data_IF_554199493079
#
_entry.id   IF_554199493079
#
_cell.length_a   1.000
_cell.length_b   1.000
_cell.length_c   1.000
_cell.angle_alpha   90.00
_cell.angle_beta   90.00
_cell.angle_gamma   90.00
#
_symmetry.space_group_name_H-M   'P 1'
#
loop_
_entity.id
_entity.type
_entity.pdbx_description
1 polymer ?
#
# COMPACT_ATOMS: atom_id res chain seq x y z
N UNK A 1 -34.99 40.04 -40.51
CA UNK A 1 -33.47 40.48 -40.10
C UNK A 1 -33.53 38.72 -38.96
N UNK A 2 -32.63 37.64 -39.96
CA UNK A 2 -32.42 36.79 -39.13
C UNK A 2 -31.02 36.99 -38.11
N UNK A 3 -31.27 36.72 -36.89
CA UNK A 3 -30.31 36.53 -35.83
C UNK A 3 -29.82 35.23 -35.18
N UNK A 4 -28.53 34.86 -36.37
CA UNK A 4 -27.34 33.86 -36.36
C UNK A 4 -26.68 33.94 -34.97
N UNK A 5 -27.58 33.07 -33.42
CA UNK A 5 -26.69 33.31 -32.52
C UNK A 5 -25.34 31.73 -32.93
N UNK A 6 -24.20 32.27 -32.53
CA UNK A 6 -23.22 31.38 -32.65
C UNK A 6 -22.73 31.14 -31.48
N UNK A 7 -22.96 29.59 -30.76
CA UNK A 7 -23.20 28.57 -30.11
C UNK A 7 -20.99 28.63 -30.02
N UNK A 8 -20.16 29.52 -29.16
CA UNK A 8 -18.70 28.68 -28.68
C UNK A 8 -18.83 27.75 -28.28
N UNK A 9 -18.53 26.65 -28.37
CA UNK A 9 -18.24 25.56 -27.35
C UNK A 9 -16.83 25.76 -26.45
N UNK A 10 -16.72 25.71 -25.73
CA UNK A 10 -15.72 26.13 -25.04
C UNK A 10 -15.56 24.65 -24.83
N UNK A 11 -14.23 23.89 -25.90
CA UNK A 11 -13.34 23.01 -25.14
C UNK A 11 -12.56 22.95 -23.92
N UNK A 12 -12.98 23.04 -22.87
CA UNK A 12 -12.41 22.81 -21.23
C UNK A 12 -11.34 22.25 -21.44
N UNK A 13 -10.07 22.75 -21.55
CA UNK A 13 -9.34 21.50 -21.30
C UNK A 13 -8.93 20.92 -19.58
N UNK A 14 -9.40 20.21 -19.98
CA UNK A 14 -9.08 19.25 -18.20
C UNK A 14 -7.70 18.86 -18.22
N UNK A 15 -7.50 19.59 -17.30
CA UNK A 15 -5.68 20.07 -16.69
C UNK A 15 -6.12 18.64 -15.69
N UNK A 16 -4.48 17.82 -16.19
CA UNK A 16 -4.50 16.74 -15.02
C UNK A 16 -4.85 17.36 -13.38
N UNK A 17 -5.44 16.92 -12.68
CA UNK A 17 -5.38 17.12 -11.29
C UNK A 17 -4.06 16.64 -10.78
N UNK A 18 -3.93 17.30 -9.50
CA UNK A 18 -2.17 16.84 -8.78
C UNK A 18 -2.47 15.57 -8.25
N UNK A 19 -3.47 15.28 -8.03
CA UNK A 19 -3.27 13.85 -7.80
C UNK A 19 -3.12 12.52 -8.66
N UNK A 20 -3.06 13.07 -10.26
CA UNK A 20 -2.54 12.11 -11.18
C UNK A 20 -1.20 12.49 -11.05
N UNK A 21 -0.75 13.35 -10.73
CA UNK A 21 0.75 12.96 -10.62
C UNK A 21 1.95 13.03 -9.40
N UNK A 22 1.02 12.18 -8.58
CA UNK A 22 1.48 11.76 -7.29
C UNK A 22 1.53 10.45 -7.04
N UNK A 23 2.03 9.55 -6.45
CA UNK A 23 1.28 8.26 -5.48
C UNK A 23 2.57 8.35 -4.01
N UNK A 24 2.05 9.30 -3.45
CA UNK A 24 2.33 9.54 -1.97
C UNK A 24 2.92 8.60 -0.93
N UNK A 25 2.49 7.55 -0.97
CA UNK A 25 2.26 6.58 -0.08
C UNK A 25 2.02 4.96 -0.56
N UNK A 26 2.18 4.18 0.06
CA UNK A 26 2.02 2.76 -0.40
C UNK A 26 0.74 2.59 -0.38
N UNK A 27 -0.09 2.55 -1.53
CA UNK A 27 -1.14 1.58 -2.34
C UNK A 27 -1.61 3.36 -2.79
N UNK A 28 -0.91 4.15 -3.14
CA UNK A 28 -1.44 5.44 -3.90
C UNK A 28 -2.23 6.46 -2.92
N UNK A 29 -2.46 7.41 -3.05
CA UNK A 29 -3.04 8.57 -3.19
C UNK A 29 -4.13 8.45 -2.21
N UNK A 30 -5.17 7.82 -2.37
CA UNK A 30 -6.11 6.97 -1.66
C UNK A 30 -6.16 5.95 -0.65
N UNK A 31 -5.13 5.09 -0.76
CA UNK A 31 -4.61 4.13 0.33
C UNK A 31 -4.99 2.85 -0.24
N UNK A 32 -5.72 2.97 -1.35
CA UNK A 32 -6.77 1.84 -1.57
C UNK A 32 -6.16 1.13 -2.82
N UNK A 33 -4.94 1.29 -3.04
CA UNK A 33 -4.39 0.73 -5.12
C UNK A 33 -4.91 1.47 -6.19
N UNK A 34 -6.26 2.20 -6.19
CA UNK A 34 -6.60 2.48 -7.37
C UNK A 34 -6.19 3.82 -7.89
N UNK A 35 -5.95 3.78 -9.38
CA UNK A 35 -5.61 5.23 -10.10
C UNK A 35 -6.25 5.52 -10.40
N UNK A 36 -6.28 7.00 -10.99
CA UNK A 36 -7.55 7.60 -11.71
C UNK A 36 -6.88 8.02 -13.17
N UNK A 37 -5.62 7.09 -13.58
CA UNK A 37 -4.95 7.27 -14.65
C UNK A 37 -5.42 6.41 -15.84
N UNK A 38 -5.60 7.46 -17.30
CA UNK A 38 -6.36 7.00 -18.57
C UNK A 38 -5.34 6.77 -19.48
N UNK A 39 -4.04 6.78 -19.24
CA UNK A 39 -3.15 6.66 -20.57
C UNK A 39 -2.11 6.19 -20.33
N UNK A 40 -1.68 5.32 -18.81
CA UNK A 40 -1.18 4.02 -18.48
C UNK A 40 -1.30 2.73 -19.37
N UNK A 41 -0.16 2.23 -19.85
CA UNK A 41 -0.80 0.90 -21.24
C UNK A 41 -1.24 0.04 -20.31
N UNK A 42 -2.11 -0.76 -20.39
CA UNK A 42 -2.35 -1.93 -19.80
C UNK A 42 -1.71 -3.28 -20.59
N UNK A 43 -0.88 -3.09 -21.73
CA UNK A 43 -0.38 -4.37 -22.32
C UNK A 43 1.46 -3.40 -22.78
N UNK A 44 2.11 -4.06 -22.12
CA UNK A 44 3.49 -3.51 -22.28
C UNK A 44 4.59 -4.57 -22.37
N UNK A 45 5.70 -4.13 -22.93
CA UNK A 45 6.84 -4.88 -22.68
C UNK A 45 8.17 -3.88 -22.15
N UNK A 46 9.04 -4.98 -21.60
CA UNK A 46 10.30 -3.81 -20.83
C UNK A 46 10.81 -3.67 -22.39
N UNK A 47 11.17 -4.12 -23.82
CA UNK A 47 11.93 -3.67 -25.04
C UNK A 47 11.16 -2.68 -25.46
N UNK A 48 10.44 -2.47 -25.50
CA UNK A 48 9.68 -1.33 -26.52
C UNK A 48 8.73 -0.25 -25.54
N UNK A 49 8.08 -0.31 -24.32
CA UNK A 49 8.00 0.76 -23.44
C UNK A 49 8.74 0.99 -22.33
N UNK A 50 9.38 0.76 -22.22
CA UNK A 50 11.09 1.26 -21.16
C UNK A 50 11.24 3.08 -21.29
N UNK A 51 10.93 3.76 -20.70
CA UNK A 51 11.31 4.80 -20.51
C UNK A 51 12.66 5.15 -20.29
N UNK A 52 12.59 4.40 -18.57
CA UNK A 52 14.15 4.21 -18.00
C UNK A 52 14.10 2.82 -17.32
N UNK A 53 15.79 2.88 -17.30
CA UNK A 53 15.66 1.47 -16.07
C UNK A 53 16.89 1.66 -15.65
N UNK A 54 16.92 2.08 -13.83
CA UNK A 54 17.90 2.36 -12.96
C UNK A 54 18.11 1.04 -11.71
N UNK A 55 19.51 1.00 -11.90
CA UNK A 55 20.20 -0.21 -10.94
C UNK A 55 19.71 0.68 -9.95
N UNK A 56 19.09 -0.54 -8.40
CA UNK A 56 19.15 -0.18 -7.25
C UNK A 56 19.61 -0.53 -6.66
N UNK A 57 21.18 -0.34 -5.72
CA UNK A 57 21.13 -1.17 -5.04
C UNK A 57 20.88 -1.59 -3.72
N UNK A 58 21.44 -3.18 -3.32
CA UNK A 58 20.79 -4.15 -2.27
C UNK A 58 19.66 -5.38 -2.55
N UNK A 59 19.08 -4.87 -1.62
CA UNK A 59 17.51 -5.36 -1.52
C UNK A 59 16.11 -4.58 -1.20
N UNK A 60 15.28 -5.04 -1.13
CA UNK A 60 14.07 -4.38 -0.78
C UNK A 60 13.08 -4.20 -1.39
N UNK A 61 11.72 -4.35 -0.71
CA UNK A 61 10.14 -4.71 -1.11
C UNK A 61 9.10 -3.59 -0.64
N UNK A 62 9.64 -2.43 -0.56
CA UNK A 62 9.04 -1.44 -0.19
C UNK A 62 8.65 -1.19 -1.79
N UNK A 63 7.52 -0.44 -1.94
CA UNK A 63 7.12 -0.10 -3.17
C UNK A 63 7.66 1.50 -3.22
N UNK A 64 7.81 1.94 -4.43
CA UNK A 64 8.61 3.30 -4.79
C UNK A 64 7.02 4.44 -4.31
N UNK A 65 7.79 5.42 -4.09
CA UNK A 65 6.48 6.99 -3.78
C UNK A 65 6.89 8.10 -4.84
N UNK A 66 6.00 8.16 -5.34
CA UNK A 66 6.12 9.53 -6.60
C UNK A 66 5.28 10.81 -6.14
N UNK A 67 6.05 11.82 -5.96
CA UNK A 67 5.65 12.79 -5.90
C UNK A 67 6.14 14.37 -6.79
N UNK A 68 5.32 14.69 -8.46
CA UNK A 68 5.52 15.00 -9.00
C UNK A 68 7.38 14.61 -9.63
N UNK A 69 8.34 15.32 -9.83
CA UNK A 69 9.75 14.52 -10.06
C UNK A 69 10.62 14.10 -9.49
N UNK A 70 10.15 13.52 -8.15
CA UNK A 70 10.87 12.86 -7.41
C UNK A 70 10.35 11.88 -7.20
N UNK A 71 11.27 10.39 -7.24
CA UNK A 71 10.71 9.05 -6.91
C UNK A 71 11.99 8.76 -5.83
N UNK A 72 11.04 8.36 -4.46
CA UNK A 72 11.61 8.16 -3.93
C UNK A 72 11.49 6.20 -3.53
N UNK A 73 12.82 5.41 -2.86
CA UNK A 73 12.96 3.99 -2.61
C UNK A 73 13.92 3.89 -1.66
N UNK A 74 13.46 2.90 -0.62
CA UNK A 74 14.22 2.63 0.59
C UNK A 74 15.07 0.97 -0.26
N UNK A 75 15.83 1.20 0.50
CA UNK A 75 16.53 -0.40 0.30
C UNK A 75 17.38 -0.98 1.19
N UNK A 76 18.19 -1.76 1.31
CA UNK A 76 19.13 -2.38 2.37
C UNK A 76 20.23 -2.87 1.42
N UNK A 77 21.50 -2.38 2.10
CA UNK A 77 22.53 -2.77 1.62
C UNK A 77 23.62 -3.02 2.57
N UNK A 78 24.13 -4.29 2.47
CA UNK A 78 24.64 -5.18 4.11
C UNK A 78 23.49 -4.41 4.94
N UNK A 79 24.82 -3.50 5.91
CA UNK A 79 23.70 -3.44 7.31
C UNK A 79 23.59 -1.64 7.45
N UNK A 80 23.38 -1.19 6.38
CA UNK A 80 22.78 -0.29 5.74
C UNK A 80 21.26 -0.03 5.33
N UNK A 81 21.04 0.81 5.95
CA UNK A 81 19.50 1.10 5.43
C UNK A 81 19.19 2.23 4.68
N UNK A 82 18.97 2.52 3.66
CA UNK A 82 19.61 3.86 2.56
C UNK A 82 18.02 3.86 2.08
N UNK A 83 17.82 5.98 2.12
CA UNK A 83 16.87 6.20 1.43
C UNK A 83 17.59 6.68 0.15
N UNK A 84 16.85 6.41 -1.42
CA UNK A 84 17.03 6.87 -2.64
C UNK A 84 15.83 8.01 -3.35
N UNK A 85 16.61 9.01 -3.53
CA UNK A 85 15.79 9.85 -4.67
C UNK A 85 16.22 10.22 -5.90
N UNK A 86 15.40 9.72 -6.49
CA UNK A 86 15.89 9.78 -7.98
C UNK A 86 14.76 11.15 -9.19
N UNK A 87 15.26 11.25 -9.71
CA UNK A 87 14.76 12.06 -11.11
C UNK A 87 13.65 11.28 -11.83
N UNK A 88 12.49 11.38 -11.72
CA UNK A 88 11.19 11.22 -12.14
C UNK A 88 10.99 10.83 -14.13
N UNK A 89 11.87 11.76 -14.38
CA UNK A 89 11.66 11.61 -15.89
C UNK A 89 12.76 10.91 -16.59
N UNK A 90 14.32 10.71 -15.55
CA UNK A 90 15.10 10.34 -16.69
C UNK A 90 15.85 9.12 -15.85
N UNK A 91 14.88 8.60 -14.33
CA UNK A 91 15.64 7.78 -13.58
C UNK A 91 16.85 8.00 -12.97
N UNK A 92 17.80 9.10 -13.20
CA UNK A 92 18.89 9.46 -12.61
C UNK A 92 18.77 9.42 -10.89
N UNK A 93 19.89 9.45 -10.30
CA UNK A 93 19.87 9.13 -8.96
C UNK A 93 20.05 11.17 -8.69
N UNK A 94 19.10 11.42 -7.78
CA UNK A 94 19.71 12.50 -7.28
C UNK A 94 20.26 12.97 -5.94
N UNK A 95 20.31 11.70 -5.16
CA UNK A 95 20.67 11.88 -4.15
C UNK A 95 20.36 10.77 -3.37
N UNK A 96 20.83 10.29 -1.93
CA UNK A 96 20.75 8.97 -1.42
C UNK A 96 21.16 9.57 -0.28
N UNK A 97 20.56 8.75 0.53
CA UNK A 97 21.16 8.69 2.49
C UNK A 97 21.01 7.46 3.15
N UNK A 98 22.06 7.50 4.02
CA UNK A 98 21.97 6.45 5.11
C UNK A 98 21.10 6.74 6.22
N UNK A 99 20.03 6.07 6.40
CA UNK A 99 19.06 6.13 7.26
C UNK A 99 19.57 6.00 8.41
N UNK A 100 20.17 4.58 8.88
CA UNK A 100 20.81 3.66 10.17
C UNK A 100 21.71 2.97 9.16
N UNK A 101 22.22 2.48 10.33
CA UNK A 101 23.45 1.61 10.02
C UNK A 101 22.91 0.26 11.22
N UNK A 102 22.54 -0.69 10.92
CA UNK A 102 21.78 -2.07 11.68
C UNK A 102 22.73 -3.38 10.83
N UNK A 103 22.76 -4.20 11.93
CA UNK A 103 23.14 -5.49 11.54
C UNK A 103 22.55 -6.69 11.67
N UNK A 104 21.30 -6.06 12.84
CA UNK A 104 21.10 -7.18 13.27
C UNK A 104 19.36 -7.40 13.26
N UNK A 105 19.17 -7.79 12.25
CA UNK A 105 17.64 -8.12 12.12
C UNK A 105 17.59 -9.46 11.78
N UNK A 106 16.14 -10.37 12.73
CA UNK A 106 15.56 -11.16 12.37
C UNK A 106 14.22 -10.80 11.11
N UNK A 107 14.28 -11.58 10.11
CA UNK A 107 13.58 -11.26 9.23
C UNK A 107 13.13 -12.40 7.90
N UNK A 108 11.95 -12.97 7.97
CA UNK A 108 11.42 -13.81 7.15
C UNK A 108 11.89 -13.93 5.78
N UNK A 109 12.22 -14.84 5.86
CA UNK A 109 12.48 -14.96 4.10
C UNK A 109 12.06 -14.86 3.19
N UNK A 110 10.51 -14.39 3.28
CA UNK A 110 9.70 -13.83 2.39
C UNK A 110 9.78 -11.90 2.68
N UNK A 111 10.64 -11.74 3.73
CA UNK A 111 10.50 -9.85 3.95
C UNK A 111 11.66 -10.12 3.52
N UNK A 112 12.55 -8.23 3.52
CA UNK A 112 13.71 -7.34 3.61
C UNK A 112 13.62 -6.90 4.75
N UNK A 113 14.89 -6.58 5.00
CA UNK A 113 15.11 -5.08 5.72
C UNK A 113 14.64 -3.75 5.47
N UNK A 114 13.97 -3.64 4.05
CA UNK A 114 13.65 -2.28 3.54
C UNK A 114 12.56 -2.71 2.91
N UNK A 115 11.23 -3.15 3.76
CA UNK A 115 9.87 -3.55 3.26
C UNK A 115 8.88 -2.37 3.67
N UNK A 116 9.24 -1.41 4.59
CA UNK A 116 8.03 -0.14 5.08
C UNK A 116 8.21 0.70 3.30
N UNK A 117 7.15 0.81 2.60
CA UNK A 117 7.01 1.63 2.03
C UNK A 117 7.30 3.36 2.46
N UNK A 118 7.91 4.06 1.80
CA UNK A 118 8.35 5.75 2.19
C UNK A 118 6.44 6.29 2.11
N UNK A 119 6.35 7.42 2.68
CA UNK A 119 5.20 8.40 2.79
C UNK A 119 6.24 10.22 2.29
N UNK A 120 5.34 10.72 1.63
CA UNK A 120 5.96 12.29 1.43
C UNK A 120 4.26 12.74 1.57
N UNK A 121 4.73 14.27 2.02
CA UNK A 121 3.51 15.46 1.55
C UNK A 121 3.66 16.06 1.16
N UNK A 122 5.12 15.99 0.60
CA UNK A 122 5.29 17.01 -1.00
C UNK A 122 6.44 18.19 -0.30
N UNK A 123 6.69 18.08 0.61
CA UNK A 123 7.91 18.87 1.81
C UNK A 123 8.79 17.89 2.22
N UNK A 124 8.33 16.99 2.74
CA UNK A 124 9.09 15.96 3.99
C UNK A 124 8.78 14.06 2.91
N UNK A 125 9.91 12.95 3.44
CA UNK A 125 9.85 11.76 3.35
C UNK A 125 9.49 11.58 4.66
N UNK A 126 9.04 10.58 4.71
CA UNK A 126 8.58 9.49 6.14
C UNK A 126 9.70 8.14 5.46
N UNK A 127 10.26 7.90 6.74
CA UNK A 127 10.80 6.17 6.30
C UNK A 127 10.32 5.73 7.59
N UNK A 128 10.47 4.60 7.88
CA UNK A 128 10.72 3.40 9.17
C UNK A 128 10.99 2.43 8.71
N UNK A 129 12.45 2.27 9.85
CA UNK A 129 12.54 0.58 9.86
C UNK A 129 12.79 0.20 11.51
N UNK A 130 13.50 -1.18 11.48
CA UNK A 130 14.10 -1.69 12.43
C UNK A 130 15.69 -1.21 12.71
N UNK A 131 15.96 -0.71 13.87
CA UNK A 131 17.06 -1.09 14.56
C UNK A 131 17.08 -1.97 15.53
N UNK A 132 17.44 -3.61 14.86
CA UNK A 132 17.21 -4.48 16.03
C UNK A 132 16.05 -4.53 16.54
N UNK A 133 15.72 -4.19 17.94
CA UNK A 133 13.93 -4.20 18.54
C UNK A 133 13.61 -2.80 18.71
N UNK A 134 14.00 -1.53 17.92
CA UNK A 134 13.55 -0.21 17.99
C UNK A 134 12.97 0.30 16.70
N UNK A 135 12.09 0.44 16.84
CA UNK A 135 11.23 1.46 15.99
C UNK A 135 11.89 3.04 15.69
N UNK A 136 12.83 2.61 13.95
CA UNK A 136 13.50 3.92 13.82
C UNK A 136 12.42 4.71 13.16
N UNK A 137 12.23 6.14 13.11
CA UNK A 137 11.39 6.88 11.80
C UNK A 137 11.77 8.45 12.02
N UNK A 138 12.60 8.50 10.63
CA UNK A 138 13.06 9.67 10.23
C UNK A 138 12.36 10.53 9.05
N UNK A 139 12.50 11.96 9.36
CA UNK A 139 12.07 12.69 8.30
C UNK A 139 13.44 12.81 7.44
N UNK A 140 12.97 12.86 6.17
CA UNK A 140 14.24 14.22 5.21
C UNK A 140 13.22 15.35 4.11
N UNK A 141 13.49 16.51 4.07
CA UNK A 141 13.46 17.24 3.01
C UNK A 141 13.20 16.86 1.90
N UNK A 142 13.27 16.77 0.38
CA UNK A 142 13.61 16.81 -0.82
C UNK A 142 14.86 16.84 -1.62
N UNK A 143 15.97 17.38 -0.20
CA UNK A 143 17.01 17.58 -1.04
C UNK A 143 17.99 16.40 0.29
N UNK A 144 17.29 15.68 0.38
CA UNK A 144 18.17 14.94 1.32
C UNK A 144 18.47 14.71 2.71
N UNK A 145 18.32 16.39 3.08
CA UNK A 145 18.30 16.58 4.47
C UNK A 145 17.58 16.30 5.75
N UNK A 146 18.78 15.25 6.58
CA UNK A 146 17.73 14.82 7.93
C UNK A 146 17.30 15.87 8.24
N UNK A 147 15.92 16.01 8.93
CA UNK A 147 15.03 17.07 9.23
C UNK A 147 15.15 16.63 11.18
N UNK A 148 14.52 15.18 11.55
CA UNK A 148 14.55 14.65 12.67
C UNK A 148 14.12 13.27 12.41
N UNK A 149 14.60 12.86 13.78
CA UNK A 149 14.51 11.02 13.93
C UNK A 149 14.04 10.73 15.42
N UNK A 150 13.36 9.89 15.47
CA UNK A 150 12.96 8.99 16.26
C UNK A 150 12.77 7.87 16.53
N UNK A 151 12.71 7.33 17.82
CA UNK A 151 12.55 5.81 18.23
C UNK A 151 10.98 5.76 19.43
N UNK A 152 9.86 5.75 18.13
CA UNK A 152 8.72 5.50 19.28
C UNK A 152 8.44 4.56 20.31
N UNK A 153 9.17 3.76 20.06
CA UNK A 153 8.86 2.18 20.83
C UNK A 153 9.90 1.04 20.35
N UNK A 154 9.55 -0.24 20.85
CA UNK A 154 9.81 -1.43 20.55
C UNK A 154 9.06 -2.12 19.63
N UNK A 155 9.40 -2.86 18.71
CA UNK A 155 9.08 -3.67 18.21
C UNK A 155 9.82 -5.21 17.68
N UNK A 156 9.13 -6.03 18.28
CA UNK A 156 9.61 -7.38 18.39
C UNK A 156 8.97 -8.21 17.50
N UNK A 157 9.53 -8.98 16.59
CA UNK A 157 9.05 -9.98 15.54
C UNK A 157 9.68 -11.04 15.22
N UNK A 158 9.39 -12.13 14.70
CA UNK A 158 10.45 -12.92 13.96
C UNK A 158 10.04 -13.10 12.58
N UNK A 159 9.49 -12.22 12.11
CA UNK A 159 9.10 -11.93 10.71
C UNK A 159 10.32 -10.60 10.16
N UNK A 160 10.69 -9.91 10.85
CA UNK A 160 11.14 -8.58 10.47
C UNK A 160 9.65 -7.71 10.85
N UNK A 161 10.14 -6.66 10.25
CA UNK A 161 8.88 -5.21 9.97
C UNK A 161 8.69 -4.75 8.39
N UNK A 162 7.47 -4.40 8.02
CA UNK A 162 6.74 -3.83 6.93
C UNK A 162 5.69 -3.18 6.61
N UNK A 163 5.08 -2.52 7.52
CA UNK A 163 3.98 -1.67 8.13
C UNK A 163 5.08 -0.30 7.43
N UNK A 164 4.00 0.13 7.02
CA UNK A 164 4.13 1.57 6.51
C UNK A 164 3.77 2.71 7.33
N UNK A 165 4.42 3.62 6.95
CA UNK A 165 3.59 4.79 7.93
C UNK A 165 3.04 5.42 6.86
N UNK A 166 2.19 5.79 8.01
CA UNK A 166 0.97 7.17 6.62
C UNK A 166 0.86 8.36 7.23
N UNK A 167 0.27 9.30 6.59
CA UNK A 167 -0.16 10.59 6.88
C UNK A 167 -1.50 10.83 7.16
N UNK A 168 -1.95 11.60 8.35
CA UNK A 168 -2.78 12.12 8.48
C UNK A 168 -2.93 13.76 8.94
N UNK A 169 -3.20 14.76 8.61
CA UNK A 169 -2.92 16.03 8.33
C UNK A 169 -1.64 16.90 8.84
N UNK A 170 -1.54 17.27 10.25
CA UNK A 170 -0.06 17.37 10.83
C UNK A 170 0.91 15.83 11.15
N UNK A 171 0.48 14.62 10.92
CA UNK A 171 0.73 13.69 11.86
C UNK A 171 1.47 12.67 10.97
N UNK A 172 2.38 11.82 11.48
CA UNK A 172 2.91 10.27 11.09
C UNK A 172 2.52 9.93 12.58
N UNK A 173 1.61 8.50 11.04
CA UNK A 173 1.00 7.68 12.00
C UNK A 173 1.56 6.46 11.56
N UNK A 174 2.50 5.88 12.78
CA UNK A 174 3.01 4.25 12.68
C UNK A 174 2.07 2.96 13.78
N UNK A 175 2.26 2.10 13.06
CA UNK A 175 1.65 0.80 13.49
C UNK A 175 2.67 0.20 13.98
N UNK A 176 3.04 -0.15 15.57
CA UNK A 176 3.69 -1.19 16.16
C UNK A 176 3.16 -2.22 16.94
N UNK A 177 2.47 -2.81 16.09
CA UNK A 177 1.60 -4.15 16.31
C UNK A 177 2.93 -4.92 16.85
N UNK A 178 3.29 -5.52 17.41
CA UNK A 178 4.39 -6.78 17.65
C UNK A 178 4.17 -7.94 19.31
N UNK A 179 4.90 -8.77 19.20
CA UNK A 179 4.98 -9.79 20.11
C UNK A 179 5.30 -8.82 21.96
N UNK A 180 4.15 -8.24 22.64
CA UNK A 180 5.56 -7.16 23.16
C UNK A 180 4.40 -6.34 23.67
N UNK A 181 4.62 -4.92 24.08
CA UNK A 181 3.57 -3.93 24.21
C UNK A 181 3.31 -3.26 23.43
N UNK A 182 2.37 -3.70 22.46
CA UNK A 182 1.76 -3.29 20.78
C UNK A 182 0.81 -2.17 21.39
N UNK A 183 1.61 -0.82 19.96
CA UNK A 183 1.30 0.44 19.75
C UNK A 183 0.65 0.48 18.92
N UNK A 184 -0.02 1.52 18.49
CA UNK A 184 -0.26 2.76 17.45
C UNK A 184 -0.10 3.78 18.28
N UNK A 185 1.19 4.68 17.03
CA UNK A 185 1.92 6.18 17.46
C UNK A 185 1.65 6.89 16.51
N UNK A 186 1.06 8.30 16.71
CA UNK A 186 1.56 9.47 16.15
C UNK A 186 2.08 10.41 16.57
N UNK A 187 3.31 10.77 15.39
CA UNK A 187 4.07 11.91 15.37
C UNK A 187 4.09 12.96 14.61
N UNK A 188 4.18 14.05 15.41
CA UNK A 188 4.28 15.43 14.23
C UNK A 188 5.06 15.32 13.48
N UNK A 189 4.67 15.82 12.34
CA UNK A 189 5.08 15.73 11.13
C UNK A 189 6.59 16.32 11.06
N UNK A 190 6.75 17.76 11.25
CA UNK A 190 7.32 18.86 11.59
C UNK A 190 8.62 18.40 12.45
N UNK A 191 8.36 17.94 13.63
CA UNK A 191 9.06 17.75 14.97
C UNK A 191 9.73 16.23 15.32
N UNK A 192 8.53 15.02 14.63
CA UNK A 192 8.81 13.88 15.29
C UNK A 192 8.27 13.80 16.64
N UNK A 193 7.71 14.55 17.55
CA UNK A 193 7.15 14.98 19.06
C UNK A 193 5.92 13.98 19.21
N UNK A 194 6.24 12.99 19.92
CA UNK A 194 4.60 12.13 19.84
C UNK A 194 3.16 12.76 20.24
N UNK A 195 2.50 12.35 19.44
CA UNK A 195 0.99 13.68 19.87
C UNK A 195 0.16 12.85 20.47
N UNK A 196 0.20 11.33 20.39
CA UNK A 196 -1.07 10.24 20.66
C UNK A 196 -0.26 8.95 20.99
N UNK A 197 -0.04 7.71 21.87
CA UNK A 197 -0.04 6.14 21.51
C UNK A 197 -1.13 5.49 22.08
N UNK A 198 -1.78 4.97 21.33
CA UNK A 198 -2.51 4.38 22.05
C UNK A 198 -2.01 2.83 21.85
N UNK A 199 -2.01 1.95 23.20
CA UNK A 199 -1.67 0.49 23.90
C UNK A 199 -2.91 -0.38 22.76
N UNK A 200 -2.15 -1.60 22.17
CA UNK A 200 -2.96 -2.80 21.73
C UNK A 200 -3.09 -3.66 22.97
N UNK A 201 -4.02 -4.38 22.94
CA UNK A 201 -4.02 -5.35 24.10
C UNK A 201 -4.16 -6.55 23.95
N UNK A 202 -3.36 -7.64 23.08
CA UNK A 202 -3.46 -8.80 22.81
C UNK A 202 -1.52 -9.35 22.98
N UNK A 203 -1.06 -8.30 22.52
CA UNK A 203 0.16 -8.64 22.17
C UNK A 203 0.97 -9.23 21.50
N UNK A 204 0.08 -9.11 19.85
CA UNK A 204 0.44 -9.97 18.77
C UNK A 204 0.72 -9.24 17.86
N UNK A 205 2.16 -9.36 17.11
CA UNK A 205 2.49 -9.03 16.09
C UNK A 205 1.82 -9.10 14.66
N UNK A 206 1.56 -8.01 13.92
CA UNK A 206 0.55 -7.57 12.54
C UNK A 206 1.76 -6.68 11.49
N UNK A 207 1.34 -6.64 10.31
CA UNK A 207 2.16 -6.25 9.40
C UNK A 207 1.11 -5.20 8.31
N UNK A 208 -0.67 -5.31 8.93
CA UNK A 208 -0.80 -4.20 7.98
C UNK A 208 -0.31 -2.95 8.07
N UNK A 209 -0.48 -1.93 7.03
CA UNK A 209 -0.32 -0.75 6.97
C UNK A 209 -1.83 -0.08 7.92
N UNK A 210 -1.86 0.95 8.40
CA UNK A 210 -3.50 1.48 8.38
C UNK A 210 -3.63 2.29 7.36
N UNK A 211 -5.16 2.25 7.09
CA UNK A 211 -5.73 3.37 5.72
C UNK A 211 -6.69 3.73 6.39
N UNK A 212 -7.14 5.32 5.78
CA UNK A 212 -7.54 5.96 6.79
C UNK A 212 -9.04 6.80 5.78
N UNK A 213 -10.15 6.35 5.65
CA UNK A 213 -11.28 7.30 5.82
C UNK A 213 -12.39 7.76 6.38
N UNK A 214 -12.82 8.67 5.75
CA UNK A 214 -14.18 9.63 6.04
C UNK A 214 -15.46 8.96 5.99
N UNK A 215 -15.83 7.94 6.53
CA UNK A 215 -17.07 7.25 6.50
C UNK A 215 -18.65 8.06 7.08
N UNK A 216 -19.43 8.30 6.42
CA UNK A 216 -20.68 9.75 7.33
C UNK A 216 -20.31 10.58 8.49
N UNK A 217 -18.79 11.01 7.61
CA UNK A 217 -18.64 12.87 8.41
C UNK A 217 -17.77 11.84 9.75
N UNK A 218 -17.39 11.23 9.82
CA UNK A 218 -16.60 10.30 11.06
C UNK A 218 -15.36 9.77 10.43
N UNK A 219 -13.87 10.52 10.81
CA UNK A 219 -12.53 10.08 10.13
C UNK A 219 -12.49 8.65 10.81
N UNK A 220 -12.20 7.53 9.88
CA UNK A 220 -11.41 6.46 10.43
C UNK A 220 -10.44 5.78 9.93
N UNK A 221 -9.73 5.81 10.74
CA UNK A 221 -8.46 4.71 10.34
C UNK A 221 -8.49 3.34 11.31
N UNK A 222 -8.99 2.67 10.00
CA UNK A 222 -8.54 0.99 10.42
C UNK A 222 -7.52 0.60 10.17
N UNK A 223 -7.19 -0.81 11.27
CA UNK A 223 -6.17 -1.54 10.62
C UNK A 223 -6.58 -3.26 11.44
N UNK A 224 -6.33 -4.01 10.45
CA UNK A 224 -6.37 -5.11 11.06
C UNK A 224 -4.55 -5.33 11.82
N UNK A 225 -4.69 -6.01 13.16
CA UNK A 225 -3.62 -6.58 13.99
C UNK A 225 -3.82 -6.51 15.38
N UNK A 226 -3.37 -7.00 16.30
CA UNK A 226 -3.47 -7.39 17.55
C UNK A 226 -4.70 -8.32 17.25
N UNK A 227 -4.78 -9.24 16.70
CA UNK A 227 -5.92 -10.34 16.92
C UNK A 227 -6.85 -9.68 16.81
N UNK A 228 -7.22 -8.35 16.26
CA UNK A 228 -8.19 -7.66 15.98
C UNK A 228 -8.55 -7.12 14.31
N UNK A 229 -9.99 -6.52 14.39
CA UNK A 229 -9.69 -5.56 13.32
C UNK A 229 -10.38 -4.49 14.00
N UNK A 230 -9.74 -3.31 14.21
CA UNK A 230 -9.91 -2.31 15.04
C UNK A 230 -10.15 -0.33 14.14
N UNK A 231 -10.98 0.53 14.07
CA UNK A 231 -10.74 1.77 13.89
C UNK A 231 -10.74 2.61 14.94
N UNK A 232 -10.19 3.76 14.21
CA UNK A 232 -9.97 4.42 15.89
C UNK A 232 -9.62 6.56 14.89
N UNK A 233 -10.16 7.53 16.16
CA UNK A 233 -9.75 8.71 15.66
C UNK A 233 -8.44 8.60 15.30
N UNK A 234 -7.81 9.04 14.13
CA UNK A 234 -6.74 9.44 13.63
C UNK A 234 -6.17 10.54 14.52
N UNK A 235 -7.15 11.59 14.68
CA UNK A 235 -6.22 12.98 15.48
C UNK A 235 -5.73 12.62 16.85
N UNK A 236 -6.61 11.65 17.63
CA UNK A 236 -6.70 11.54 19.05
C UNK A 236 -5.89 10.26 19.62
N UNK A 237 -5.98 9.06 18.70
CA UNK A 237 -5.88 7.57 18.46
C UNK A 237 -6.95 6.64 19.32
N UNK A 238 -8.20 7.64 19.79
CA UNK A 238 -9.55 6.99 20.20
C UNK A 238 -10.42 5.97 19.71
N UNK A 239 -9.73 4.64 19.84
CA UNK A 239 -11.39 3.24 19.47
C UNK A 239 -12.21 3.40 19.32
N UNK A 240 -13.26 3.79 17.84
CA UNK A 240 -14.48 3.58 17.83
C UNK A 240 -15.11 2.31 17.51
N UNK A 241 -14.28 1.72 17.14
CA UNK A 241 -15.11 0.12 17.51
C UNK A 241 -13.75 -1.28 17.14
N UNK A 242 -14.09 -2.31 17.38
CA UNK A 242 -13.44 -3.51 17.44
C UNK A 242 -14.37 -4.54 17.11
N UNK A 243 -13.69 -5.31 16.32
CA UNK A 243 -13.89 -6.93 15.89
C UNK A 243 -12.94 -8.03 16.46
N UNK A 244 -12.82 -8.89 17.25
CA UNK A 244 -12.34 -9.65 18.16
C UNK A 244 -12.03 -11.03 16.49
N UNK A 245 -11.15 -11.16 16.70
CA UNK A 245 -10.51 -12.28 15.75
C UNK A 245 -10.28 -10.89 14.25
N UNK A 246 -10.30 -12.16 13.24
CA UNK A 246 -11.12 -13.58 12.82
C UNK A 246 -9.37 -14.66 12.71
N UNK A 247 -8.27 -13.81 13.45
CA UNK A 247 -6.92 -14.88 13.45
C UNK A 247 -6.23 -13.75 14.43
N UNK A 248 -4.93 -14.30 14.41
CA UNK A 248 -3.66 -13.81 15.22
C UNK A 248 -2.97 -13.20 14.51
N UNK A 249 -2.31 -13.20 13.22
CA UNK A 249 -1.85 -12.72 12.39
C UNK A 249 -2.82 -12.13 11.21
N UNK A 250 -2.23 -10.80 10.61
CA UNK A 250 -2.52 -10.13 9.50
C UNK A 250 -1.27 -9.32 8.76
N UNK A 251 -1.34 -9.37 7.23
CA UNK A 251 -0.28 -8.56 6.50
C UNK A 251 -1.09 -7.08 5.70
N UNK A 252 -2.15 -8.02 5.22
CA UNK A 252 -2.98 -7.02 4.00
C UNK A 252 -3.64 -5.92 4.75
N UNK A 253 -3.43 -4.78 4.17
CA UNK A 253 -4.41 -3.76 4.18
C UNK A 253 -5.82 -3.52 3.70
N UNK A 254 -6.89 -3.52 4.29
CA UNK A 254 -8.25 -3.07 4.17
C UNK A 254 -8.33 -2.58 3.01
N UNK A 255 -9.81 -2.81 2.21
CA UNK A 255 -10.16 -1.57 1.58
C UNK A 255 -11.46 -1.20 1.58
N UNK A 256 -12.09 0.28 1.39
CA UNK A 256 -13.40 0.57 1.03
C UNK A 256 -13.84 0.84 -0.32
N UNK A 257 -15.29 0.45 -0.60
CA UNK A 257 -15.63 0.78 -1.66
C UNK A 257 -16.69 1.75 -1.30
N UNK A 258 -16.93 2.50 -0.71
CA UNK A 258 -18.03 3.87 -0.38
C UNK A 258 -18.89 3.23 0.46
N UNK A 259 -19.48 2.18 1.12
CA UNK A 259 -20.38 1.23 1.63
C UNK A 259 -19.20 -0.20 3.14
N UNK A 260 -18.84 -1.00 2.44
CA UNK A 260 -18.41 -1.88 3.28
C UNK A 260 -16.83 -1.87 3.34
N UNK A 261 -16.09 -1.98 4.36
CA UNK A 261 -14.21 -2.43 4.64
C UNK A 261 -14.65 -3.96 4.44
N UNK A 262 -13.14 -4.08 3.03
CA UNK A 262 -13.11 -5.91 3.01
C UNK A 262 -11.80 -5.85 3.23
N UNK A 263 -11.25 -6.98 4.16
CA UNK A 263 -10.55 -7.45 4.37
C UNK A 263 -10.05 -8.80 3.95
N UNK A 264 -8.54 -9.63 4.29
CA UNK A 264 -8.59 -10.59 4.33
C UNK A 264 -7.22 -10.69 5.13
N UNK A 265 -6.75 -11.93 5.35
CA UNK A 265 -6.15 -12.27 6.49
C UNK A 265 -5.68 -13.77 6.55
N UNK A 266 -4.31 -14.15 7.13
CA UNK A 266 -4.28 -15.43 6.55
C UNK A 266 -3.22 -16.73 7.67
N UNK A 267 -3.44 -15.97 9.25
CA UNK A 267 -2.67 -16.70 9.93
C UNK A 267 -3.21 -17.07 11.29
N UNK A 268 -3.26 -18.25 12.05
CA UNK A 268 -3.49 -19.46 11.60
C UNK A 268 -4.33 -19.66 10.53
N UNK A 269 -5.61 -18.94 10.50
CA UNK A 269 -6.79 -19.22 9.98
C UNK A 269 -7.02 -17.88 9.07
N UNK A 270 -7.14 -18.31 7.61
CA UNK A 270 -7.07 -18.05 6.44
C UNK A 270 -8.92 -17.53 6.67
N UNK A 271 -9.11 -15.97 5.81
CA UNK A 271 -10.65 -15.22 6.07
C UNK A 271 -10.79 -14.08 5.08
N UNK A 272 -11.89 -13.97 4.10
CA UNK A 272 -11.94 -12.59 3.83
C UNK A 272 -13.23 -12.38 4.71
N UNK A 273 -13.16 -10.75 5.19
CA UNK A 273 -14.56 -10.26 5.58
C UNK A 273 -15.18 -9.00 4.90
N UNK A 274 -16.40 -8.82 4.85
CA UNK A 274 -16.93 -7.54 4.49
C UNK A 274 -17.74 -7.08 5.80
N UNK A 275 -17.14 -5.86 5.98
CA UNK A 275 -17.61 -5.34 7.41
C UNK A 275 -18.53 -3.60 7.20
N UNK A 276 -19.58 -3.97 7.85
CA UNK A 276 -19.87 -2.37 7.95
C UNK A 276 -19.14 -1.52 9.38
N UNK A 277 -18.80 -0.19 8.69
CA UNK A 277 -17.66 0.76 9.23
C UNK A 277 -18.70 1.35 10.14
N UNK A 278 -19.96 1.53 10.58
CA UNK A 278 -20.42 2.73 11.10
C UNK A 278 -21.18 2.17 12.31
N UNK A 279 -20.44 0.93 13.14
CA UNK A 279 -20.63 0.91 14.33
C UNK A 279 -19.96 1.47 15.15
N UNK A 280 -20.04 1.10 16.41
CA UNK A 280 -19.32 1.49 18.07
C UNK A 280 -18.77 0.91 18.97
N UNK A 281 -18.08 0.99 19.85
CA UNK A 281 -17.83 -0.24 20.56
C UNK A 281 -17.31 -1.78 19.85
N UNK A 282 -17.46 -2.93 20.65
CA UNK A 282 -17.15 -4.11 20.36
C UNK A 282 -18.83 -3.91 19.05
N UNK A 283 -17.89 -5.18 17.45
CA UNK A 283 -18.88 -5.25 16.80
C UNK A 283 -18.98 -6.33 16.23
N UNK A 284 -18.27 -7.11 16.44
CA UNK A 284 -17.87 -8.38 16.43
C UNK A 284 -19.04 -9.14 15.83
N UNK A 285 -21.15 -9.53 16.38
CA UNK A 285 -21.59 -10.23 16.31
C UNK A 285 -22.40 -9.38 15.28
N UNK A 286 -22.25 -8.04 15.07
CA UNK A 286 -23.39 -7.21 14.36
C UNK A 286 -23.15 -6.56 13.32
N UNK A 287 -21.80 -6.25 12.87
CA UNK A 287 -21.32 -5.63 11.55
C UNK A 287 -20.11 -6.34 10.71
N UNK A 288 -20.29 -7.85 10.80
CA UNK A 288 -20.11 -8.62 10.15
C UNK A 288 -21.37 -8.92 8.91
N UNK A 289 -21.12 -8.43 7.76
CA UNK A 289 -21.78 -8.57 6.51
C UNK A 289 -21.75 -10.24 5.96
N UNK A 290 -20.80 -10.49 5.90
CA UNK A 290 -20.39 -12.08 5.11
C UNK A 290 -19.14 -12.21 5.40
N UNK A 291 -18.65 -13.63 5.43
CA UNK A 291 -17.77 -14.10 5.72
C UNK A 291 -17.02 -15.73 4.53
N UNK A 292 -15.98 -15.27 4.36
CA UNK A 292 -15.67 -16.98 3.56
C UNK A 292 -14.45 -17.06 4.02
N UNK A 293 -14.13 -18.47 3.24
CA UNK A 293 -12.34 -18.91 3.46
C UNK A 293 -11.96 -19.46 2.40
N UNK A 294 -12.71 -19.17 1.22
CA UNK A 294 -12.26 -19.62 0.04
C UNK A 294 -11.26 -18.90 -0.61
N UNK A 295 -10.16 -19.77 -0.94
CA UNK A 295 -8.97 -19.06 -1.15
C UNK A 295 -8.53 -17.75 -0.86
N UNK A 296 -8.56 -16.85 0.62
CA UNK A 296 -8.07 -15.72 1.26
C UNK A 296 -6.58 -15.20 0.81
N UNK A 297 -6.26 -14.59 0.43
CA UNK A 297 -5.08 -14.10 0.92
C UNK A 297 -4.48 -13.69 2.24
N UNK A 298 -3.13 -13.84 2.38
CA UNK A 298 -2.47 -13.73 3.46
C UNK A 298 -1.52 -12.15 3.38
N UNK A 299 -0.67 -12.39 2.41
CA UNK A 299 0.46 -11.41 2.21
C UNK A 299 -0.32 -10.23 0.87
N UNK A 300 -0.31 -10.37 -0.08
CA UNK A 300 -1.20 -9.56 -0.65
C UNK A 300 -2.28 -8.75 -0.67
N UNK A 301 -2.69 -7.14 -0.45
CA UNK A 301 -3.67 -6.55 -0.36
C UNK A 301 -4.98 -6.33 -1.42
N UNK A 302 -6.23 -7.06 -0.79
CA UNK A 302 -7.08 -6.72 -2.21
C UNK A 302 -7.24 -5.66 -2.89
N UNK A 303 -8.34 -5.47 -3.48
CA UNK A 303 -8.77 -4.50 -4.41
C UNK A 303 -10.20 -4.96 -4.59
N UNK A 304 -10.91 -3.42 -4.45
CA UNK A 304 -12.82 -3.15 -4.91
C UNK A 304 -12.58 -2.32 -5.72
N UNK A 305 -13.35 -2.93 -6.47
CA UNK A 305 -13.89 -2.11 -8.00
C UNK A 305 -15.26 -2.16 -8.53
N UNK A 306 -15.99 -1.24 -8.68
CA UNK A 306 -17.32 -1.09 -8.82
C UNK A 306 -18.39 -2.40 -8.04
N UNK A 307 -18.91 -3.38 -8.05
CA UNK A 307 -19.43 -3.96 -7.37
C UNK A 307 -18.60 -5.05 -6.83
N UNK A 308 -17.42 -5.23 -7.42
CA UNK A 308 -16.50 -6.55 -6.99
C UNK A 308 -15.71 -6.29 -5.98
N UNK A 309 -15.53 -7.27 -4.90
CA UNK A 309 -14.10 -7.39 -4.17
C UNK A 309 -13.24 -8.47 -4.77
N UNK A 310 -12.16 -8.28 -5.02
CA UNK A 310 -10.99 -8.91 -5.98
C UNK A 310 -9.60 -9.37 -5.14
N UNK A 311 -9.21 -10.20 -4.99
CA UNK A 311 -8.27 -10.41 -4.25
C UNK A 311 -7.46 -11.73 -4.99
N UNK A 312 -6.09 -12.16 -4.67
CA UNK A 312 -4.90 -13.11 -5.01
C UNK A 312 -4.57 -13.37 -3.74
N UNK A 313 -4.19 -14.43 -4.30
CA UNK A 313 -4.09 -15.63 -2.71
C UNK A 313 -2.52 -15.97 -2.67
N UNK A 314 -1.63 -15.97 -1.84
CA UNK A 314 -0.30 -15.79 -2.09
C UNK A 314 0.53 -17.06 -3.07
N UNK A 315 -0.46 -18.08 -3.20
CA UNK A 315 -0.16 -19.34 -3.71
C UNK A 315 -0.62 -18.87 -5.56
N UNK A 316 -1.48 -17.58 -6.03
CA UNK A 316 -1.56 -17.11 -7.53
C UNK A 316 -3.26 -17.74 -7.75
N UNK A 317 -4.04 -17.73 -6.39
CA UNK A 317 -5.14 -18.06 -7.09
C UNK A 317 -5.86 -16.36 -6.88
N UNK A 318 -6.49 -15.73 -7.75
CA UNK A 318 -7.17 -14.69 -7.71
C UNK A 318 -8.79 -15.45 -7.92
N UNK A 319 -9.45 -14.52 -6.94
CA UNK A 319 -10.86 -14.82 -6.78
C UNK A 319 -11.53 -13.29 -6.76
N UNK A 320 -12.78 -13.48 -8.22
CA UNK A 320 -13.72 -12.52 -7.97
C UNK A 320 -14.90 -12.63 -7.18
N UNK A 321 -15.30 -11.39 -6.39
CA UNK A 321 -16.67 -12.05 -5.32
C UNK A 321 -17.28 -10.61 -5.81
N UNK A 322 -18.46 -10.35 -5.47
CA UNK A 322 -19.82 -9.88 -5.77
C UNK A 322 -19.58 -8.95 -3.72
N UNK A 323 -19.48 -7.60 -3.90
CA UNK A 323 -18.98 -6.51 -3.00
C UNK A 323 -19.99 -6.96 -1.55
N UNK A 324 -21.61 -7.17 -1.59
CA UNK A 324 -22.46 -6.82 -0.97
C UNK A 324 -22.85 -8.37 -0.49
N UNK A 325 -22.45 -9.41 -1.05
CA UNK A 325 -23.08 -10.46 -1.10
C UNK A 325 -22.23 -11.63 -0.45
N UNK A 326 -20.74 -11.39 -0.77
CA UNK A 326 -19.73 -12.12 -0.79
C UNK A 326 -19.63 -13.55 -1.72
N UNK A 327 -20.54 -13.95 -2.52
CA UNK A 327 -21.20 -14.42 -3.92
C UNK A 327 -19.49 -14.97 -4.45
N UNK A 328 -19.43 -15.60 -4.76
CA UNK A 328 -17.90 -15.64 -5.45
C UNK A 328 -18.64 -15.93 -7.24
N UNK A 329 -17.95 -15.17 -7.60
CA UNK A 329 -18.38 -15.03 -9.26
C UNK A 329 -17.35 -16.08 -9.82
N UNK A 330 -15.98 -15.35 -9.74
CA UNK A 330 -15.13 -16.94 -10.61
C UNK A 330 -14.19 -16.78 -9.40
N UNK A 331 -13.36 -18.32 -9.61
CA UNK A 331 -11.84 -18.17 -8.78
C UNK A 331 -10.65 -19.17 -9.53
N UNK A 332 -9.62 -18.22 -10.17
CA UNK A 332 -8.84 -18.68 -10.98
C UNK A 332 -7.39 -18.86 -11.06
N UNK A 333 -6.49 -19.66 -11.24
CA UNK A 333 -5.20 -20.10 -11.46
C UNK A 333 -4.58 -18.55 -12.29
N UNK A 334 -3.92 -17.51 -11.80
CA UNK A 334 -3.10 -16.48 -12.40
C UNK A 334 -1.63 -16.95 -12.28
N UNK A 335 -0.69 -17.19 -11.53
CA UNK A 335 0.11 -17.66 -11.46
C UNK A 335 0.56 -18.48 -10.40
N UNK A 336 1.65 -18.30 -9.71
CA UNK A 336 2.32 -19.44 -8.95
C UNK A 336 2.21 -18.36 -7.43
N UNK A 337 3.60 -17.45 -7.34
CA UNK A 337 3.16 -16.69 -6.21
C UNK A 337 3.13 -15.28 -5.99
N UNK A 338 2.25 -14.81 -4.68
CA UNK A 338 2.16 -13.56 -5.02
C UNK A 338 2.47 -13.04 -3.53
N UNK A 339 3.17 -11.58 -3.66
CA UNK A 339 3.48 -11.09 -2.38
C UNK A 339 3.29 -9.38 -2.74
N UNK A 340 2.97 -9.08 -4.02
CA UNK A 340 2.35 -7.80 -4.27
C UNK A 340 1.11 -7.40 -4.21
N UNK A 341 0.57 -6.17 -3.67
CA UNK A 341 -0.65 -6.46 -3.52
C UNK A 341 -1.14 -5.49 -5.09
N UNK A 342 -2.64 -6.01 -5.15
CA UNK A 342 -3.69 -5.67 -6.40
C UNK A 342 -3.39 -3.99 -6.49
N UNK A 343 -3.35 -3.66 -7.73
CA UNK A 343 -3.61 -1.91 -8.05
C UNK A 343 -4.66 -1.79 -9.21
N UNK A 344 -5.42 -0.93 -9.25
CA UNK A 344 -6.82 -0.76 -10.12
C UNK A 344 -6.49 0.17 -11.10
N UNK A 345 -6.72 0.20 -12.31
CA UNK A 345 -6.43 1.57 -13.13
C UNK A 345 -7.26 0.89 -14.35
N UNK A 346 -8.33 1.91 -14.93
CA UNK A 346 -8.81 1.70 -16.23
C UNK A 346 -10.17 1.09 -16.01
N UNK A 347 -10.75 0.62 -14.79
CA UNK A 347 -11.71 -0.56 -14.80
C UNK A 347 -10.98 -1.65 -14.50
N UNK A 348 -9.72 -1.67 -14.60
CA UNK A 348 -9.19 -3.21 -15.02
C UNK A 348 -8.40 -3.43 -13.47
N UNK A 349 -7.85 -4.87 -13.19
CA UNK A 349 -7.31 -5.14 -11.85
C UNK A 349 -5.82 -5.88 -12.50
N UNK A 350 -4.67 -5.17 -12.04
CA UNK A 350 -3.11 -5.62 -12.26
C UNK A 350 -2.65 -6.30 -10.91
N UNK A 351 -2.68 -7.65 -10.88
CA UNK A 351 -1.77 -8.30 -10.55
C UNK A 351 -0.26 -8.75 -10.96
N UNK A 352 0.53 -8.90 -9.61
CA UNK A 352 1.92 -8.78 -10.10
C UNK A 352 2.56 -9.64 -9.61
N UNK A 353 3.14 -11.22 -9.91
CA UNK A 353 3.65 -12.46 -9.20
C UNK A 353 5.42 -12.18 -8.86
N UNK A 354 5.61 -13.13 -7.90
CA UNK A 354 6.92 -12.64 -7.44
C UNK A 354 8.21 -12.97 -8.98
N UNK A 355 7.29 -13.53 -9.79
CA UNK A 355 8.93 -14.25 -11.08
C UNK A 355 8.43 -12.65 -12.22
N UNK A 356 7.60 -11.78 -11.68
CA UNK A 356 7.75 -10.52 -12.04
C UNK A 356 7.31 -10.37 -13.56
N UNK A 357 5.81 -11.27 -13.34
CA UNK A 357 4.77 -11.19 -14.27
C UNK A 357 3.67 -10.21 -13.72
N UNK A 358 3.26 -9.47 -14.38
CA UNK A 358 1.92 -8.38 -14.09
C UNK A 358 0.78 -9.06 -15.40
N UNK A 359 -0.15 -9.37 -14.52
CA UNK A 359 -1.69 -9.77 -15.41
C UNK A 359 -2.44 -9.16 -14.99
N UNK A 360 -3.16 -8.33 -16.24
CA UNK A 360 -4.17 -7.40 -15.99
C UNK A 360 -5.67 -8.36 -16.25
N UNK A 361 -6.66 -7.88 -15.54
CA UNK A 361 -8.07 -8.71 -15.69
C UNK A 361 -8.99 -7.26 -15.73
N UNK A 362 -9.72 -7.79 -16.72
CA UNK A 362 -11.62 -7.44 -16.24
C UNK A 362 -11.87 -7.76 -15.72
N UNK A 363 -12.33 -6.86 -14.15
CA UNK A 363 -13.64 -7.78 -13.43
C UNK A 363 -14.80 -8.03 -13.65
N UNK A 364 -15.54 -9.26 -13.36
CA UNK A 364 -16.60 -9.52 -13.98
C UNK A 364 -17.44 -10.79 -13.52
N UNK A 365 -18.40 -11.28 -14.07
CA UNK A 365 -18.82 -12.75 -13.91
C UNK A 365 -18.07 -13.70 -14.10
N UNK A 366 -17.26 -13.18 -15.17
CA UNK A 366 -16.49 -14.49 -15.68
C UNK A 366 -15.28 -13.96 -15.84
N UNK A 367 -14.22 -14.87 -15.57
CA UNK A 367 -12.87 -14.34 -15.97
C UNK A 367 -12.64 -14.12 -17.28
N UNK A 368 -11.81 -12.69 -16.78
CA UNK A 368 -11.75 -12.10 -18.24
C UNK A 368 -10.06 -11.66 -18.75
N UNK A 369 -9.33 -12.15 -18.89
CA UNK A 369 -7.45 -11.76 -18.57
C UNK A 369 -7.25 -10.86 -20.52
N UNK A 370 -7.10 -9.81 -19.45
CA UNK A 370 -6.56 -8.77 -21.08
C UNK A 370 -4.94 -8.62 -21.64
N UNK A 371 -4.22 -8.88 -20.28
CA UNK A 371 -2.40 -8.59 -20.87
C UNK A 371 -2.00 -9.59 -19.73
N UNK A 372 -0.64 -10.08 -20.37
CA UNK A 372 0.25 -10.69 -19.16
C UNK A 372 1.83 -9.81 -19.64
N UNK A 373 2.28 -8.97 -18.79
CA UNK A 373 3.48 -8.51 -19.19
C UNK A 373 4.53 -8.75 -18.00
N UNK A 374 5.72 -9.69 -18.72
CA UNK A 374 6.90 -8.94 -18.12
C UNK A 374 7.95 -8.69 -17.67
N UNK A 375 8.51 -8.38 -16.61
CA UNK A 375 9.50 -7.58 -16.45
C UNK A 375 10.24 -8.11 -16.75
N UNK A 376 11.05 -9.39 -16.67
CA UNK A 376 12.19 -10.36 -16.67
C UNK A 376 13.03 -9.76 -15.34
N UNK A 377 12.75 -9.62 -14.59
CA UNK A 377 13.24 -9.88 -12.76
C UNK A 377 12.03 -10.14 -11.68
N UNK A 378 12.50 -10.55 -10.62
CA UNK A 378 11.28 -11.16 -9.39
C UNK A 378 10.79 -9.50 -9.25
N UNK A 379 9.77 -9.55 -8.98
CA UNK A 379 9.00 -8.76 -8.08
C UNK A 379 8.33 -9.07 -6.74
N UNK A 380 8.54 -7.31 -5.89
CA UNK A 380 7.85 -7.45 -4.80
C UNK A 380 7.09 -6.63 -4.28
N UNK A 381 7.48 -5.85 -4.53
CA UNK A 381 6.95 -4.28 -4.04
C UNK A 381 5.40 -4.34 -5.33
N UNK A 382 5.16 -3.52 -4.75
CA UNK A 382 3.41 -3.18 -5.41
C UNK A 382 3.67 -2.11 -6.46
N UNK A 383 2.96 -2.03 -7.70
CA UNK A 383 3.35 -1.10 -8.91
C UNK A 383 2.90 -0.02 -8.25
N UNK A 384 3.47 0.76 -8.94
CA UNK A 384 2.91 2.58 -9.32
C UNK A 384 2.65 3.12 -10.01
N UNK A 385 1.59 4.05 -10.12
CA UNK A 385 0.89 4.18 -11.64
C UNK A 385 1.04 5.80 -11.62
N UNK A 386 1.38 6.63 -12.59
CA UNK A 386 1.57 7.99 -12.23
C UNK A 386 1.65 8.50 -13.39
N UNK A 387 0.99 10.19 -14.31
CA UNK A 387 1.32 10.34 -15.61
C UNK A 387 1.45 9.49 -16.65
N UNK A 388 0.36 8.40 -16.43
CA UNK A 388 0.38 7.45 -18.15
C UNK A 388 1.36 6.36 -17.52
N UNK A 389 2.39 6.31 -16.48
CA UNK A 389 3.35 5.51 -16.76
C UNK A 389 3.59 4.42 -15.35
N UNK A 390 3.77 3.28 -15.44
CA UNK A 390 3.81 2.52 -14.42
C UNK A 390 5.67 2.89 -13.61
N UNK A 391 5.79 2.84 -12.26
CA UNK A 391 6.79 2.84 -11.65
C UNK A 391 7.36 1.30 -11.29
N UNK A 392 7.83 0.41 -11.81
CA UNK A 392 8.04 -0.85 -11.00
C UNK A 392 9.47 -1.44 -10.13
N UNK A 393 9.21 -1.32 -9.30
CA UNK A 393 10.07 -2.47 -8.69
C UNK A 393 10.80 -3.80 -8.90
N UNK A 394 11.90 -3.80 -9.39
CA UNK A 394 12.02 -5.36 -10.00
C UNK A 394 13.21 -5.50 -8.37
N UNK A 395 13.94 -6.82 -8.56
CA UNK A 395 14.72 -7.10 -7.40
C UNK A 395 16.34 -6.35 -7.35
N UNK A 396 16.35 -5.90 -8.57
CA UNK A 396 17.96 -5.07 -9.16
C UNK A 396 17.81 -3.62 -9.53
N UNK A 397 16.76 -3.40 -10.35
CA UNK A 397 15.99 -2.16 -11.26
C UNK A 397 15.03 -1.76 -10.77
N UNK A 398 14.65 -0.07 -10.94
CA UNK A 398 13.68 0.21 -10.83
C UNK A 398 13.30 1.05 -12.41
N UNK A 399 11.80 0.51 -12.48
CA UNK A 399 11.89 0.45 -13.97
C UNK A 399 10.33 1.78 -14.21
N UNK A 400 10.70 2.50 -15.70
CA UNK A 400 9.54 3.49 -15.62
C UNK A 400 9.00 2.63 -17.04
N UNK A 401 7.91 2.47 -17.40
CA UNK A 401 7.34 1.53 -18.13
C UNK A 401 6.00 2.33 -18.81
N UNK A 402 5.87 2.72 -19.61
CA UNK A 402 4.69 3.71 -20.37
C UNK A 402 5.06 4.45 -22.11
N UNK A 403 4.63 5.38 -22.13
CA UNK A 403 5.40 6.23 -23.58
C UNK A 403 5.88 6.81 -23.57
N UNK A 404 7.02 7.10 -24.26
CA UNK A 404 7.91 7.94 -24.34
C UNK A 404 8.20 9.65 -24.82
#
# INVERSE_FOLDING_TARGET
PVFLVLLAGCLGLILPTAAEETWPSWRGPRGDGSSPDQAVPLEWSVKEHTVWKTPLPGKGHASPVVWQDHVFVVTAVEDRRELICLDRATGKKKWAAIVLTSSRERIHRRNSLASSTPVTDGNHVFVSFLDGKEMHVTAYDFEGKKQWEKRPGVFSSVHGYCSSPILWKDKVIINGDHDGDSYIVALEKKSGKEVWKTMRANRTRSYCTPVIWTIEGRNQMVLSGDKTVASYEPDTGKRHWVIDGPTDQFVASLVYNGDLLFMTCGFPQRHMLAIDPRGSGNVTKSHVRWRTRKDPSYVPSPVSIGKYFVVVSDSGRASCLEAETGRLAWNERIGREHGASAVTVQGHVCFVSESGVMTVIKPGEEYAEVAKNALGEEMHASPVITRGQWILRGAEHLYCIGAK
#
